data_IF_315687139442
#
_entry.id   IF_315687139442
#
_cell.length_a   1.000
_cell.length_b   1.000
_cell.length_c   1.000
_cell.angle_alpha   90.00
_cell.angle_beta   90.00
_cell.angle_gamma   90.00
#
_symmetry.space_group_name_H-M   'P 1'
#
loop_
_entity.id
_entity.type
_entity.pdbx_description
1 polymer ?
#
# COMPACT_ATOMS: atom_id res chain seq x y z
N UNK A 1 -92.98 1.23 6.78
CA UNK A 1 -91.75 2.31 6.25
C UNK A 1 -90.35 2.18 5.98
N UNK A 2 -89.65 1.53 5.45
CA UNK A 2 -88.30 0.92 6.22
C UNK A 2 -87.09 1.72 5.99
N UNK A 3 -86.15 2.19 7.55
CA UNK A 3 -85.63 3.66 7.39
C UNK A 3 -84.45 3.93 6.59
N UNK A 4 -84.81 4.84 5.42
CA UNK A 4 -83.89 4.96 4.60
C UNK A 4 -82.31 5.51 4.99
N UNK A 5 -82.32 6.30 6.17
CA UNK A 5 -80.93 6.55 6.39
C UNK A 5 -79.77 6.17 7.10
N UNK A 6 -80.23 5.01 7.60
CA UNK A 6 -79.16 4.13 7.66
C UNK A 6 -77.80 3.77 6.43
N UNK A 7 -78.33 3.66 5.78
CA UNK A 7 -77.73 2.81 4.25
C UNK A 7 -76.78 4.31 3.96
N UNK A 8 -77.05 5.09 3.76
CA UNK A 8 -76.18 6.57 3.14
C UNK A 8 -74.93 6.92 3.91
N UNK A 9 -74.97 6.49 5.57
CA UNK A 9 -73.68 6.90 6.42
C UNK A 9 -72.99 6.21 6.48
N UNK A 10 -72.78 4.88 5.96
CA UNK A 10 -72.48 3.78 5.97
C UNK A 10 -71.63 4.36 4.31
N UNK A 11 -72.04 4.83 3.27
CA UNK A 11 -71.06 4.64 1.78
C UNK A 11 -70.34 5.72 1.64
N UNK A 12 -70.86 6.95 2.78
CA UNK A 12 -69.87 8.49 2.93
C UNK A 12 -68.93 7.69 3.68
N UNK A 13 -68.34 7.04 4.60
CA UNK A 13 -67.67 6.92 5.74
C UNK A 13 -66.73 5.72 4.74
N UNK A 14 -67.18 4.82 4.07
CA UNK A 14 -66.16 3.64 2.84
C UNK A 14 -65.67 4.64 2.35
N UNK A 15 -65.84 5.39 1.57
CA UNK A 15 -65.16 6.26 0.58
C UNK A 15 -64.16 7.58 1.13
N UNK A 16 -64.07 7.90 2.40
CA UNK A 16 -63.41 8.60 2.80
C UNK A 16 -61.86 7.79 3.44
N UNK A 17 -62.30 6.58 3.93
CA UNK A 17 -61.17 5.41 4.25
C UNK A 17 -60.57 5.15 3.25
N UNK A 18 -61.02 4.85 2.08
CA UNK A 18 -60.53 4.34 1.28
C UNK A 18 -59.47 5.52 0.27
N UNK A 19 -60.38 6.37 -0.22
CA UNK A 19 -59.11 7.80 -0.52
C UNK A 19 -58.05 7.74 0.42
N UNK A 20 -58.18 8.04 1.60
CA UNK A 20 -56.68 7.95 2.65
C UNK A 20 -55.68 6.96 2.54
N UNK A 21 -56.62 5.80 2.36
CA UNK A 21 -55.81 4.69 2.05
C UNK A 21 -54.76 4.39 0.96
N UNK A 22 -55.28 5.06 -0.10
CA UNK A 22 -54.86 5.51 -1.43
C UNK A 22 -53.65 6.32 -1.36
N UNK A 23 -54.14 7.57 -0.64
CA UNK A 23 -52.99 8.25 -0.70
C UNK A 23 -51.86 8.13 0.14
N UNK A 24 -51.91 6.89 1.36
CA UNK A 24 -51.17 6.18 1.99
C UNK A 24 -50.41 5.21 1.43
N UNK A 25 -50.69 4.96 0.12
CA UNK A 25 -50.27 3.66 -0.52
C UNK A 25 -49.05 4.53 -1.46
N UNK A 26 -49.82 5.93 -2.15
CA UNK A 26 -48.84 6.41 -2.66
C UNK A 26 -47.96 7.54 -2.37
N UNK A 27 -47.93 7.52 -0.99
CA UNK A 27 -46.95 8.53 -0.27
C UNK A 27 -45.67 7.34 -0.03
N UNK A 28 -45.87 6.07 0.25
CA UNK A 28 -45.27 4.72 0.15
C UNK A 28 -44.13 4.45 -0.32
N UNK A 29 -44.92 5.18 -2.03
CA UNK A 29 -44.01 4.75 -3.23
C UNK A 29 -43.08 5.76 -3.53
N UNK A 30 -43.21 6.27 -3.31
CA UNK A 30 -42.20 7.73 -3.08
C UNK A 30 -40.81 8.23 -1.87
N UNK A 31 -40.89 6.88 -0.75
CA UNK A 31 -40.22 6.57 0.08
C UNK A 31 -39.27 5.02 -0.68
N UNK A 32 -39.53 5.47 -1.96
CA UNK A 32 -38.34 4.58 -2.36
C UNK A 32 -37.24 5.25 -1.66
N UNK A 33 -36.21 4.41 -0.94
CA UNK A 33 -34.91 4.39 -1.06
C UNK A 33 -33.99 5.03 -2.05
N UNK A 34 -33.44 6.30 -1.50
CA UNK A 34 -32.23 6.94 -2.45
C UNK A 34 -31.62 5.52 -2.29
N UNK A 35 -31.32 4.96 -4.04
CA UNK A 35 -30.38 4.47 -4.43
C UNK A 35 -29.08 5.57 -4.44
N UNK A 36 -28.24 5.71 -3.39
CA UNK A 36 -27.19 6.77 -3.58
C UNK A 36 -26.61 6.77 -5.04
N UNK A 37 -26.96 7.69 -6.08
CA UNK A 37 -26.21 7.06 -7.16
C UNK A 37 -25.21 7.27 -7.18
N UNK A 38 -24.36 6.32 -7.90
CA UNK A 38 -22.55 5.64 -7.61
C UNK A 38 -22.04 6.95 -7.89
N UNK A 39 -21.57 7.86 -7.00
CA UNK A 39 -20.61 8.79 -6.61
C UNK A 39 -19.36 8.66 -6.88
N UNK A 40 -18.48 9.88 -7.57
CA UNK A 40 -16.58 9.65 -7.50
C UNK A 40 -16.53 10.36 -6.24
N UNK A 41 -15.21 9.65 -5.28
CA UNK A 41 -14.54 10.16 -4.20
C UNK A 41 -13.15 10.50 -5.11
N UNK A 42 -12.15 11.04 -4.60
CA UNK A 42 -10.24 11.21 -4.67
C UNK A 42 -9.77 10.31 -3.50
N UNK A 43 -8.75 9.45 -4.14
CA UNK A 43 -7.83 8.85 -3.42
C UNK A 43 -6.46 9.55 -3.48
N UNK A 44 -5.62 9.95 -2.88
CA UNK A 44 -4.19 9.76 -2.99
C UNK A 44 -3.57 8.65 -2.57
N UNK A 45 -2.54 8.12 -2.96
CA UNK A 45 -1.66 7.00 -2.49
C UNK A 45 -0.24 7.84 -2.44
N UNK A 46 0.54 7.19 -1.08
CA UNK A 46 1.68 7.45 -0.75
C UNK A 46 1.95 6.78 0.01
N UNK A 47 3.09 6.81 0.03
CA UNK A 47 4.68 5.45 1.19
C UNK A 47 5.20 6.53 1.86
N UNK A 48 5.40 6.01 3.02
CA UNK A 48 5.69 6.80 4.14
C UNK A 48 7.34 5.63 5.13
N UNK A 49 8.14 6.47 5.20
CA UNK A 49 9.39 6.16 5.77
C UNK A 49 8.97 6.51 7.25
N UNK A 50 9.20 6.81 7.88
CA UNK A 50 9.05 7.13 9.19
C UNK A 50 10.66 7.31 10.13
N UNK A 51 11.59 6.20 9.62
CA UNK A 51 12.84 6.24 10.18
C UNK A 51 13.74 6.85 9.30
N UNK A 52 13.48 6.82 8.01
CA UNK A 52 14.08 8.56 7.11
C UNK A 52 13.67 9.51 7.31
N UNK A 53 12.32 9.89 8.08
CA UNK A 53 12.50 10.98 8.37
C UNK A 53 12.95 11.59 9.46
N UNK A 54 13.11 10.71 10.52
CA UNK A 54 13.80 10.50 11.41
C UNK A 54 15.20 10.95 11.47
N UNK A 55 15.58 10.38 10.28
CA UNK A 55 17.24 10.52 10.36
C UNK A 55 17.69 11.31 9.27
N UNK A 56 16.57 11.71 7.82
CA UNK A 56 17.20 13.43 7.10
C UNK A 56 17.14 14.46 8.19
N UNK A 57 16.14 14.19 9.29
CA UNK A 57 15.76 15.15 10.62
C UNK A 57 17.27 15.57 11.26
N UNK A 58 18.17 14.45 11.20
CA UNK A 58 19.36 14.21 11.81
C UNK A 58 20.55 14.07 10.96
N UNK A 59 20.57 13.83 10.09
CA UNK A 59 21.39 13.90 8.92
C UNK A 59 22.11 15.48 8.42
N UNK A 60 20.51 16.26 8.69
CA UNK A 60 20.57 17.50 7.61
C UNK A 60 20.56 18.34 8.78
N UNK A 61 20.93 17.68 9.83
CA UNK A 61 21.20 18.72 11.36
C UNK A 61 23.33 18.68 11.35
N UNK A 62 23.55 17.22 10.98
CA UNK A 62 25.24 16.91 11.01
C UNK A 62 25.59 17.38 9.44
N UNK A 63 24.87 17.45 8.14
CA UNK A 63 24.98 18.17 6.79
C UNK A 63 24.87 19.30 7.00
N UNK A 64 24.43 20.32 7.76
CA UNK A 64 24.45 21.54 7.64
C UNK A 64 25.61 22.44 7.60
N UNK A 65 26.93 21.57 6.80
CA UNK A 65 28.13 22.20 6.97
C UNK A 65 28.10 22.12 5.30
N UNK A 66 28.47 23.63 4.61
CA UNK A 66 28.30 23.80 3.46
C UNK A 66 28.93 23.45 2.52
N UNK A 67 30.14 22.17 2.56
CA UNK A 67 31.23 21.90 1.56
C UNK A 67 30.60 20.38 0.62
N UNK A 68 29.71 20.12 0.49
CA UNK A 68 29.58 18.72 -0.38
C UNK A 68 28.39 19.08 -1.53
N UNK A 69 28.82 19.85 -2.20
CA UNK A 69 28.37 20.07 -4.00
C UNK A 69 28.86 20.45 -5.05
N UNK A 70 29.47 19.04 -5.40
CA UNK A 70 30.17 18.64 -6.45
C UNK A 70 30.31 17.88 -6.93
N UNK A 71 29.58 17.14 -8.39
CA UNK A 71 30.08 16.25 -9.45
C UNK A 71 29.97 14.60 -8.70
N UNK A 72 28.82 14.38 -8.56
CA UNK A 72 28.88 13.04 -8.16
C UNK A 72 29.19 11.87 -9.13
N UNK A 73 30.70 11.93 -8.73
CA UNK A 73 30.65 10.50 -9.87
C UNK A 73 29.60 9.16 -9.09
N UNK A 74 29.49 8.09 -10.00
CA UNK A 74 28.14 7.09 -9.50
C UNK A 74 28.78 6.43 -8.27
N UNK A 75 27.83 6.65 -7.52
CA UNK A 75 28.61 6.06 -5.98
C UNK A 75 28.53 4.65 -5.85
N UNK A 76 29.62 4.44 -4.95
CA UNK A 76 30.11 3.17 -5.23
C UNK A 76 29.99 2.74 -3.86
N UNK A 77 29.50 1.30 -3.05
CA UNK A 77 29.39 0.88 -1.61
C UNK A 77 30.87 0.91 -1.60
N UNK A 78 31.27 1.27 -0.21
CA UNK A 78 32.08 0.94 0.18
C UNK A 78 32.64 -0.46 0.86
N UNK A 79 33.93 -0.70 0.93
CA UNK A 79 33.63 -2.50 1.89
C UNK A 79 33.31 -2.59 3.04
N UNK A 80 32.79 -3.76 2.81
CA UNK A 80 32.31 -4.03 4.17
C UNK A 80 33.76 -4.68 5.36
N UNK A 81 33.24 -4.47 6.48
CA UNK A 81 34.40 -4.25 7.64
C UNK A 81 34.90 -5.40 8.38
N UNK A 82 34.40 -6.54 7.63
CA UNK A 82 34.74 -8.08 8.32
C UNK A 82 33.73 -8.88 7.94
N UNK A 83 33.85 -10.13 8.29
CA UNK A 83 33.21 -11.41 7.87
C UNK A 83 31.81 -11.48 8.35
N UNK A 84 31.35 -10.18 8.90
CA UNK A 84 30.05 -9.35 9.54
C UNK A 84 30.26 -8.19 9.67
N UNK A 85 29.55 -7.51 8.78
CA UNK A 85 29.05 -5.89 8.83
C UNK A 85 27.97 -5.63 9.36
N UNK A 86 27.85 -4.99 10.69
CA UNK A 86 26.74 -4.34 11.28
C UNK A 86 26.27 -2.76 10.89
N UNK A 87 24.92 -2.91 10.40
CA UNK A 87 24.31 -1.65 9.94
C UNK A 87 23.28 -1.75 10.50
N UNK A 88 22.87 -0.07 10.04
CA UNK A 88 21.29 0.25 10.66
C UNK A 88 20.35 0.55 9.67
N UNK A 89 19.27 -0.10 9.07
CA UNK A 89 18.75 0.36 8.01
C UNK A 89 18.01 1.28 8.21
N UNK A 90 17.85 2.44 6.79
CA UNK A 90 17.80 3.57 6.68
C UNK A 90 16.56 3.24 5.45
N UNK A 91 16.42 3.34 4.41
CA UNK A 91 15.29 3.14 3.39
C UNK A 91 15.48 2.09 2.83
N UNK A 92 14.39 1.76 1.89
CA UNK A 92 14.13 0.73 0.65
C UNK A 92 14.35 2.30 -0.55
N UNK A 93 14.85 1.31 -1.40
CA UNK A 93 15.07 2.08 -2.98
C UNK A 93 14.54 1.69 -3.39
N UNK A 94 13.64 1.18 -4.39
CA UNK A 94 12.77 0.28 -5.42
C UNK A 94 12.24 1.01 -6.41
N UNK A 95 11.23 0.37 -7.47
CA UNK A 95 10.55 0.88 -8.47
C UNK A 95 9.19 0.59 -8.29
N UNK A 96 8.45 1.21 -7.40
CA UNK A 96 7.28 1.21 -7.97
C UNK A 96 6.66 1.69 -9.16
N UNK A 97 5.65 0.34 -9.75
CA UNK A 97 5.57 0.75 -11.52
C UNK A 97 4.03 1.38 -11.18
N UNK A 98 2.73 0.49 -10.75
CA UNK A 98 1.54 0.74 -10.68
C UNK A 98 0.97 0.50 -9.73
N UNK A 99 -0.06 1.08 -8.47
CA UNK A 99 -0.50 0.67 -8.14
C UNK A 99 -2.51 0.77 -8.38
N UNK A 100 -2.97 -0.72 -7.78
CA UNK A 100 -4.57 -0.75 -8.17
C UNK A 100 -4.94 -0.82 -6.63
N UNK A 101 -6.47 -0.46 -7.27
CA UNK A 101 -7.47 -1.23 -5.53
C UNK A 101 -8.47 -1.41 -6.29
N UNK A 102 -9.40 -2.57 -5.66
CA UNK A 102 -10.70 -2.87 -5.88
C UNK A 102 -11.49 -2.68 -4.90
N UNK A 103 -12.77 -3.14 -5.08
CA UNK A 103 -14.06 -3.11 -4.33
C UNK A 103 -14.05 -4.70 -4.24
N UNK A 104 -13.46 -5.78 -5.31
CA UNK A 104 -13.55 -6.90 -4.80
C UNK A 104 -12.13 -7.87 -4.02
N UNK A 105 -12.50 -9.05 -3.24
CA UNK A 105 -11.76 -9.06 -2.41
C UNK A 105 -10.66 -10.55 -3.32
N UNK A 106 -9.27 -10.03 -2.76
CA UNK A 106 -8.66 -11.17 -3.18
C UNK A 106 -8.70 -12.29 -2.28
N UNK A 107 -8.58 -13.67 -2.51
CA UNK A 107 -9.08 -15.08 -2.03
C UNK A 107 -8.37 -15.89 -1.96
N UNK A 108 -7.52 -16.37 -1.39
CA UNK A 108 -6.85 -17.35 -1.06
C UNK A 108 -7.38 -18.99 -2.02
N UNK A 109 -6.80 -19.13 -3.33
CA UNK A 109 -7.23 -20.41 -4.24
C UNK A 109 -8.04 -19.81 -5.24
N UNK A 110 -8.33 -18.53 -5.04
CA UNK A 110 -9.09 -17.81 -6.42
C UNK A 110 -8.65 -17.49 -7.40
N UNK A 111 -8.65 -16.67 -8.10
CA UNK A 111 -8.08 -16.41 -9.47
C UNK A 111 -7.75 -14.76 -9.95
N UNK A 112 -7.18 -14.17 -10.48
CA UNK A 112 -7.80 -13.25 -10.67
C UNK A 112 -8.65 -12.21 -11.49
N UNK A 113 -10.01 -12.40 -11.45
CA UNK A 113 -10.66 -12.08 -12.03
C UNK A 113 -11.85 -10.63 -11.65
N UNK A 114 -10.99 -9.61 -10.80
CA UNK A 114 -11.52 -8.45 -9.89
C UNK A 114 -11.79 -7.16 -11.39
N UNK A 115 -12.28 -6.40 -11.13
CA UNK A 115 -12.21 -5.28 -11.39
C UNK A 115 -11.59 -4.21 -10.36
N UNK A 116 -10.22 -4.30 -11.64
CA UNK A 116 -9.07 -3.27 -10.69
C UNK A 116 -9.02 -1.76 -11.69
N UNK A 117 -9.17 -0.64 -10.45
CA UNK A 117 -9.22 0.58 -11.08
C UNK A 117 -7.95 1.40 -10.33
N UNK A 118 -6.90 1.82 -11.84
CA UNK A 118 -5.69 2.04 -11.58
C UNK A 118 -4.91 3.46 -10.52
N UNK A 119 -4.52 3.62 -9.99
CA UNK A 119 -4.18 4.88 -9.29
C UNK A 119 -3.03 5.88 -9.83
N UNK A 120 -2.13 5.15 -10.67
CA UNK A 120 -1.11 5.69 -11.51
C UNK A 120 -1.70 6.23 -12.48
N UNK A 121 -1.11 7.10 -13.25
CA UNK A 121 -1.44 8.23 -14.17
C UNK A 121 -0.93 6.83 -15.83
N UNK A 122 0.75 6.95 -15.50
CA UNK A 122 1.18 6.16 -16.31
C UNK A 122 2.42 5.42 -15.31
N UNK A 123 3.10 4.16 -16.19
CA UNK A 123 3.87 3.32 -15.42
C UNK A 123 5.03 4.12 -14.71
N UNK A 124 5.06 4.30 -13.49
CA UNK A 124 6.79 4.70 -13.06
C UNK A 124 7.55 3.57 -13.44
N UNK A 125 8.59 4.33 -14.01
CA UNK A 125 10.02 3.24 -14.37
C UNK A 125 11.38 3.91 -13.40
N UNK A 126 11.24 4.73 -12.81
CA UNK A 126 12.19 5.41 -11.74
C UNK A 126 12.31 4.54 -10.20
N UNK A 127 13.39 4.62 -10.25
CA UNK A 127 13.99 3.97 -8.92
C UNK A 127 13.55 5.13 -7.42
N UNK A 128 13.10 4.73 -6.95
CA UNK A 128 12.85 6.44 -5.82
C UNK A 128 13.13 5.65 -4.22
N UNK A 129 13.83 5.89 -3.35
CA UNK A 129 13.58 6.08 -1.98
C UNK A 129 12.17 5.60 -1.80
N UNK A 130 12.25 4.74 -0.85
CA UNK A 130 10.31 4.43 -0.31
C UNK A 130 9.38 5.69 0.18
N UNK A 131 9.96 6.29 0.73
CA UNK A 131 9.21 7.54 1.86
C UNK A 131 8.76 8.65 0.30
N UNK A 132 10.09 8.88 -1.16
CA UNK A 132 9.57 9.44 -2.40
C UNK A 132 8.71 9.66 -3.06
N UNK A 133 7.70 8.28 -3.01
CA UNK A 133 6.63 8.01 -3.54
C UNK A 133 4.74 8.92 -3.38
N UNK A 134 4.45 9.85 -3.71
CA UNK A 134 3.46 10.31 -3.86
C UNK A 134 3.32 10.07 -5.12
N UNK A 135 1.68 9.41 -5.13
CA UNK A 135 1.47 9.76 -6.72
C UNK A 135 0.02 10.77 -6.78
N UNK A 136 -0.18 11.12 -8.03
CA UNK A 136 -1.57 12.41 -7.88
C UNK A 136 -2.73 12.08 -7.26
N UNK A 137 -3.67 12.73 -7.14
CA UNK A 137 -4.85 12.30 -6.45
C UNK A 137 -5.65 11.87 -8.17
N UNK A 138 -6.52 10.69 -7.44
CA UNK A 138 -7.27 10.25 -8.84
C UNK A 138 -8.77 10.42 -8.31
N UNK A 139 -9.48 10.92 -9.58
CA UNK A 139 -11.29 10.32 -8.81
C UNK A 139 -11.11 8.96 -9.28
N UNK A 140 -12.30 8.37 -8.29
CA UNK A 140 -12.40 7.00 -8.39
C UNK A 140 -13.83 7.02 -8.10
N UNK A 141 -14.43 5.42 -8.36
CA UNK A 141 -16.36 5.38 -8.07
C UNK A 141 -16.72 5.02 -6.41
N UNK A 142 -16.94 6.11 -5.66
CA UNK A 142 -17.56 5.74 -4.00
C UNK A 142 -17.62 4.45 -4.28
N UNK A 143 -17.28 3.99 -2.48
CA UNK A 143 -17.03 2.47 -2.37
C UNK A 143 -16.17 2.06 -1.19
N UNK A 144 -16.73 0.68 -0.83
CA UNK A 144 -15.73 0.05 0.03
C UNK A 144 -14.63 -0.61 -0.75
N UNK A 145 -13.13 -0.14 -0.94
CA UNK A 145 -12.35 -1.09 -1.31
C UNK A 145 -11.37 -2.11 -0.71
N UNK A 146 -11.82 -2.95 -0.92
CA UNK A 146 -10.96 -4.51 -0.09
C UNK A 146 -9.51 -4.97 -0.47
N UNK A 147 -9.24 -4.90 -1.82
CA UNK A 147 -7.81 -5.46 -2.06
C UNK A 147 -6.76 -4.09 -2.94
N UNK A 148 -5.62 -4.24 -2.77
CA UNK A 148 -4.63 -3.17 -3.43
C UNK A 148 -4.15 -4.56 -3.97
N UNK A 149 -3.24 -3.79 -5.09
CA UNK A 149 -2.27 -4.75 -5.79
C UNK A 149 -1.10 -3.75 -6.77
N UNK A 150 0.09 -3.88 -6.57
CA UNK A 150 1.26 -3.28 -6.67
C UNK A 150 2.12 -3.96 -7.61
N UNK A 151 2.69 -3.41 -8.59
CA UNK A 151 3.75 -4.35 -9.29
C UNK A 151 4.93 -3.06 -8.70
N UNK A 152 6.54 -4.23 -8.89
CA UNK A 152 7.81 -3.84 -8.52
C UNK A 152 8.44 -4.46 -10.11
N UNK A 153 9.65 -3.50 -10.16
CA UNK A 153 11.02 -3.83 -11.10
C UNK A 153 11.67 -4.82 -9.66
N UNK A 154 12.31 -5.83 -10.66
CA UNK A 154 13.12 -7.00 -9.54
C UNK A 154 14.00 -6.50 -9.10
N UNK A 155 14.68 -5.17 -9.50
CA UNK A 155 15.67 -4.82 -8.63
C UNK A 155 15.42 -3.64 -7.39
N UNK A 156 15.73 -3.38 -6.20
CA UNK A 156 16.21 -2.96 -5.21
C UNK A 156 17.33 -2.58 -4.88
N UNK A 157 17.25 -1.60 -3.54
CA UNK A 157 18.33 -1.24 -3.24
C UNK A 157 17.78 -0.90 -1.48
N UNK A 158 18.86 -1.45 -0.56
CA UNK A 158 18.76 -1.73 0.83
C UNK A 158 19.66 -1.00 1.47
N UNK A 159 18.92 0.69 1.52
CA UNK A 159 20.22 1.68 2.01
C UNK A 159 20.12 1.68 3.68
N UNK A 160 21.39 1.80 4.18
CA UNK A 160 22.02 1.44 5.18
C UNK A 160 22.92 1.96 5.76
N UNK A 161 23.31 2.31 6.93
CA UNK A 161 24.42 2.95 7.57
C UNK A 161 25.02 2.03 8.80
N UNK A 162 26.70 2.34 8.77
CA UNK A 162 27.71 1.17 9.11
C UNK A 162 27.09 1.51 10.86
N UNK A 163 27.33 0.65 11.91
CA UNK A 163 27.05 1.24 12.91
C UNK A 163 28.02 1.79 13.81
N UNK A 164 28.93 1.51 13.31
CA UNK A 164 30.65 1.73 14.04
C UNK A 164 30.96 3.44 13.50
N UNK A 165 30.28 3.39 12.60
CA UNK A 165 30.20 4.83 11.80
C UNK A 165 29.12 4.94 10.93
N UNK A 166 28.38 6.46 11.36
CA UNK A 166 26.65 6.08 10.89
C UNK A 166 26.71 7.12 9.56
N UNK A 167 28.40 7.81 9.27
CA UNK A 167 28.38 8.64 7.93
C UNK A 167 28.69 7.77 7.02
N UNK A 168 29.55 6.44 6.83
CA UNK A 168 29.48 5.15 5.43
C UNK A 168 28.24 4.72 5.67
N UNK A 169 27.28 5.11 4.32
CA UNK A 169 26.47 4.74 3.76
C UNK A 169 26.73 3.50 2.78
N UNK A 170 25.63 2.28 2.97
CA UNK A 170 25.65 1.42 1.96
C UNK A 170 24.45 1.31 0.99
N UNK A 171 24.10 1.30 0.02
CA UNK A 171 23.50 0.92 -1.06
C UNK A 171 23.38 -0.75 -1.99
N UNK A 172 22.88 -1.64 -0.94
CA UNK A 172 23.13 -3.35 -0.74
C UNK A 172 22.07 -3.03 -2.32
N UNK A 173 22.59 -3.77 -3.32
CA UNK A 173 21.32 -4.15 -4.60
C UNK A 173 20.95 -5.63 -4.07
N UNK A 174 19.58 -6.06 -4.01
CA UNK A 174 18.67 -7.00 -3.77
C UNK A 174 18.13 -7.12 -4.87
N UNK A 175 17.58 -8.26 -5.27
CA UNK A 175 16.50 -8.63 -5.88
C UNK A 175 14.73 -9.11 -5.30
N UNK A 176 14.12 -8.50 -6.24
CA UNK A 176 12.38 -9.28 -5.58
C UNK A 176 12.46 -10.60 -5.84
N UNK A 177 12.86 -10.99 -6.56
CA UNK A 177 12.43 -12.39 -7.45
C UNK A 177 13.21 -13.75 -6.23
N UNK A 178 13.77 -13.43 -5.42
CA UNK A 178 14.59 -14.00 -4.15
C UNK A 178 15.68 -13.88 -3.60
N UNK A 179 15.95 -13.99 -2.36
CA UNK A 179 17.20 -13.69 -1.72
C UNK A 179 18.31 -14.12 -2.36
N UNK A 180 18.34 -15.72 -2.57
CA UNK A 180 19.32 -16.32 -3.29
C UNK A 180 19.44 -16.36 -4.56
N UNK A 181 18.75 -15.36 -5.23
CA UNK A 181 18.98 -15.23 -6.99
C UNK A 181 20.37 -14.04 -6.85
N UNK A 182 20.75 -14.44 -8.09
CA UNK A 182 22.21 -13.51 -8.38
C UNK A 182 21.43 -12.02 -8.49
N UNK A 183 22.09 -10.95 -8.53
CA UNK A 183 21.49 -9.92 -8.64
C UNK A 183 22.13 -9.20 -10.35
N UNK A 184 21.34 -8.30 -10.91
CA UNK A 184 21.96 -7.80 -12.02
C UNK A 184 21.51 -6.56 -12.07
N UNK A 185 22.43 -5.65 -11.99
CA UNK A 185 22.51 -4.26 -11.79
C UNK A 185 21.62 -3.29 -13.55
N UNK A 186 21.48 -4.09 -14.35
CA UNK A 186 20.76 -3.61 -15.11
C UNK A 186 19.36 -4.08 -15.29
N UNK A 187 19.02 -4.95 -14.40
CA UNK A 187 17.85 -5.67 -14.46
C UNK A 187 16.58 -4.69 -14.55
N UNK A 188 16.11 -4.77 -15.69
CA UNK A 188 14.66 -3.56 -15.88
C UNK A 188 13.37 -4.78 -15.43
N UNK A 189 13.22 -5.91 -15.48
CA UNK A 189 12.31 -6.88 -15.51
C UNK A 189 11.32 -6.34 -14.43
N UNK A 190 9.74 -6.92 -14.32
CA UNK A 190 8.85 -6.67 -13.56
C UNK A 190 8.47 -7.92 -12.84
N UNK A 191 8.82 -7.98 -11.50
CA UNK A 191 7.87 -9.39 -10.62
C UNK A 191 6.45 -9.55 -10.91
N UNK A 192 6.24 -10.28 -10.49
CA UNK A 192 4.73 -10.95 -10.34
C UNK A 192 3.88 -10.20 -9.06
N UNK A 193 2.37 -9.53 -9.17
CA UNK A 193 2.27 -8.70 -8.62
C UNK A 193 1.87 -8.93 -7.18
N UNK A 194 2.08 -8.09 -6.15
CA UNK A 194 1.85 -8.04 -4.98
C UNK A 194 0.27 -7.71 -4.32
N UNK A 195 -0.35 -8.75 -4.00
CA UNK A 195 -1.99 -8.22 -4.04
C UNK A 195 -2.28 -8.12 -2.23
N UNK A 196 -2.77 -7.55 -1.66
CA UNK A 196 -2.85 -7.63 -0.37
C UNK A 196 -4.34 -7.14 0.51
N UNK A 197 -5.04 -8.23 0.83
CA UNK A 197 -6.54 -8.01 1.69
C UNK A 197 -6.04 -8.08 3.26
N UNK A 198 -7.39 -8.15 3.68
CA UNK A 198 -7.09 -8.49 5.09
C UNK A 198 -6.39 -9.87 5.76
N UNK A 199 -6.32 -10.83 4.65
CA UNK A 199 -6.23 -12.14 4.87
C UNK A 199 -3.96 -11.91 4.49
N UNK A 200 -3.99 -10.77 4.11
CA UNK A 200 -2.37 -11.02 3.97
C UNK A 200 -2.31 -10.20 2.72
N UNK A 201 -0.91 -11.19 2.46
CA UNK A 201 0.08 -10.33 0.75
C UNK A 201 -0.16 -12.18 0.06
N UNK A 202 -0.53 -12.04 -0.82
CA UNK A 202 -0.25 -12.64 -2.03
C UNK A 202 -0.26 -13.03 -3.89
N UNK A 203 0.84 -13.83 -3.83
CA UNK A 203 1.39 -13.93 -5.11
C UNK A 203 0.08 -14.43 -6.08
N UNK A 204 0.47 -14.77 -7.25
CA UNK A 204 -0.57 -15.90 -8.04
C UNK A 204 0.83 -16.86 -8.42
N UNK A 205 0.01 -18.21 -8.20
CA UNK A 205 0.95 -19.19 -8.11
C UNK A 205 0.16 -20.61 -8.97
N UNK A 206 0.23 -20.85 -9.97
CA UNK A 206 -0.23 -21.64 -10.85
C UNK A 206 -1.91 -20.95 -11.05
N UNK A 207 -1.69 -20.21 -11.19
CA UNK A 207 -3.19 -19.55 -12.07
C UNK A 207 -4.01 -18.77 -10.53
N UNK A 208 -3.65 -19.15 -9.62
CA UNK A 208 -4.51 -18.96 -8.73
C UNK A 208 -3.70 -17.58 -7.38
N UNK A 209 -4.34 -17.15 -6.31
CA UNK A 209 -3.61 -16.53 -5.31
C UNK A 209 -3.42 -17.44 -4.15
N UNK A 210 -2.36 -16.70 -3.90
CA UNK A 210 -1.72 -17.78 -2.51
C UNK A 210 -1.04 -16.80 -1.53
N UNK A 211 -1.38 -16.80 -0.08
CA UNK A 211 -0.97 -16.61 0.66
C UNK A 211 0.64 -16.52 0.84
N UNK A 212 1.60 -15.21 0.80
CA UNK A 212 2.77 -15.19 1.10
C UNK A 212 3.12 -14.48 1.69
N UNK A 213 2.46 -13.83 2.70
CA UNK A 213 3.01 -13.03 4.02
C UNK A 213 1.54 -13.02 4.36
N UNK A 214 1.28 -13.28 6.03
CA UNK A 214 -0.01 -13.11 6.33
C UNK A 214 -0.25 -11.78 7.22
N UNK A 215 1.01 -11.15 7.39
CA UNK A 215 1.06 -10.52 8.69
C UNK A 215 0.94 -8.98 7.84
N UNK A 216 1.40 -9.33 6.70
CA UNK A 216 1.38 -7.97 5.73
C UNK A 216 -0.40 -7.56 5.22
N UNK A 217 -1.21 -7.13 5.77
CA UNK A 217 -2.56 -6.77 5.89
C UNK A 217 -2.99 -5.56 4.65
N UNK A 218 -4.03 -5.25 4.25
CA UNK A 218 -4.54 -4.07 3.75
C UNK A 218 -6.14 -4.47 4.38
N UNK A 219 -6.68 -3.69 5.61
CA UNK A 219 -7.78 -3.94 6.39
C UNK A 219 -9.46 -3.37 5.75
N UNK A 220 -8.99 -3.43 4.34
CA UNK A 220 -9.96 -2.21 3.40
C UNK A 220 -10.30 -0.51 3.77
N UNK A 221 -10.76 -0.25 3.24
CA UNK A 221 -11.08 1.39 3.30
C UNK A 221 -12.21 1.65 2.43
N UNK A 222 -13.20 2.78 2.65
CA UNK A 222 -14.28 3.25 1.79
C UNK A 222 -13.69 4.66 1.54
N UNK A 223 -14.55 5.15 0.30
CA UNK A 223 -14.04 6.22 -0.05
C UNK A 223 -15.93 6.73 -0.06
N UNK A 224 -15.94 7.52 0.14
CA UNK A 224 -17.16 8.46 0.21
C UNK A 224 -17.37 9.85 -1.01
N UNK A 225 -18.48 10.07 -1.64
CA UNK A 225 -19.10 10.53 -2.74
C UNK A 225 -18.15 12.14 -1.92
N UNK A 226 -17.41 12.65 -3.07
CA UNK A 226 -17.08 14.11 -2.93
C UNK A 226 -15.90 14.42 -1.75
N UNK A 227 -15.72 13.22 -1.36
CA UNK A 227 -14.60 12.81 0.02
C UNK A 227 -13.20 12.78 -0.39
N UNK A 228 -12.16 13.16 -0.23
CA UNK A 228 -10.61 12.78 -0.76
C UNK A 228 -10.04 12.00 0.73
N UNK A 229 -9.29 10.30 0.37
CA UNK A 229 -8.95 9.65 1.36
C UNK A 229 -7.36 9.93 0.88
N UNK A 230 -6.40 9.74 1.92
CA UNK A 230 -5.27 9.90 1.51
C UNK A 230 -4.91 8.32 2.05
N UNK A 231 -4.69 7.46 0.91
CA UNK A 231 -4.10 5.52 1.23
C UNK A 231 -2.54 5.82 1.60
N UNK A 232 -1.89 5.51 2.86
CA UNK A 232 -0.75 6.14 3.02
C UNK A 232 0.09 4.30 3.24
N UNK A 233 0.81 4.24 2.23
CA UNK A 233 1.40 2.32 2.76
C UNK A 233 2.64 2.68 3.34
N UNK A 234 3.19 2.09 4.61
CA UNK A 234 4.05 2.78 5.44
C UNK A 234 5.08 1.58 5.85
N UNK A 235 6.65 1.59 5.67
CA UNK A 235 7.56 1.20 6.07
C UNK A 235 7.43 1.16 7.46
N UNK A 236 7.97 -0.21 8.20
CA UNK A 236 8.06 -0.82 9.59
C UNK A 236 6.83 -0.64 10.49
N UNK A 237 5.65 -0.44 9.61
CA UNK A 237 4.13 -0.45 10.09
C UNK A 237 3.99 1.29 10.92
N UNK A 238 4.93 1.79 10.18
CA UNK A 238 5.16 3.41 11.25
C UNK A 238 5.48 3.77 12.06
N UNK A 239 6.30 2.69 12.46
CA UNK A 239 7.44 2.92 13.69
C UNK A 239 8.48 3.57 13.23
N UNK A 240 9.30 4.22 14.34
CA UNK A 240 10.81 5.26 14.24
C UNK A 240 11.83 4.76 14.18
N UNK A 241 11.79 3.21 15.29
CA UNK A 241 13.15 2.70 15.34
C UNK A 241 13.63 1.73 14.15
N UNK A 242 14.96 2.01 13.75
CA UNK A 242 15.07 0.91 12.73
C UNK A 242 15.62 -0.67 12.86
N UNK A 243 15.65 -1.48 12.23
CA UNK A 243 16.26 -2.54 12.04
C UNK A 243 17.55 -2.85 11.92
N UNK A 244 17.91 -3.09 12.90
CA UNK A 244 19.90 -3.31 12.49
C UNK A 244 20.02 -4.99 11.49
N UNK A 245 21.10 -4.71 10.50
CA UNK A 245 21.17 -5.76 9.58
C UNK A 245 22.83 -5.87 9.87
N UNK A 246 22.91 -7.62 10.22
CA UNK A 246 23.67 -7.84 10.14
C UNK A 246 24.48 -8.28 8.72
N UNK A 247 25.07 -8.13 8.20
CA UNK A 247 25.47 -8.28 6.73
C UNK A 247 26.77 -9.45 6.45
N UNK A 248 26.31 -10.71 5.99
CA UNK A 248 27.32 -11.65 6.34
C UNK A 248 28.06 -11.87 4.73
N UNK A 249 29.49 -11.92 5.21
CA UNK A 249 29.93 -11.58 3.65
C UNK A 249 30.53 -13.46 3.52
N UNK A 250 29.77 -14.08 2.76
CA UNK A 250 30.07 -15.59 2.84
C UNK A 250 31.29 -16.12 2.06
N UNK A 251 31.60 -15.04 1.03
CA UNK A 251 33.00 -15.54 -0.19
C UNK A 251 34.23 -14.60 0.78
N UNK A 252 33.98 -14.10 1.44
CA UNK A 252 35.19 -13.30 2.21
C UNK A 252 35.89 -12.15 1.11
N UNK A 253 35.20 -11.87 0.40
CA UNK A 253 36.17 -10.60 -0.60
C UNK A 253 35.74 -9.32 -0.54
N UNK A 254 34.71 -8.78 1.13
CA UNK A 254 34.49 -7.70 1.31
C UNK A 254 33.51 -7.03 0.81
N UNK A 255 32.91 -7.28 0.05
CA UNK A 255 31.75 -6.76 -0.84
C UNK A 255 30.53 -7.19 -0.44
N UNK A 256 28.95 -6.25 -1.20
CA UNK A 256 27.58 -7.28 -0.86
C UNK A 256 27.91 -8.05 -2.18
N UNK A 257 27.74 -9.21 -2.16
CA UNK A 257 27.11 -9.94 -3.14
C UNK A 257 26.09 -10.14 -3.13
N UNK A 258 24.49 -10.04 -3.63
CA UNK A 258 23.81 -10.59 -3.90
C UNK A 258 23.64 -11.73 -4.57
N UNK A 259 22.46 -12.86 -3.72
CA UNK A 259 22.73 -14.07 -4.37
C UNK A 259 23.95 -15.34 -3.55
N UNK A 260 24.99 -14.46 -2.66
CA UNK A 260 25.94 -15.11 -2.37
C UNK A 260 26.32 -14.68 -0.84
N UNK A 261 26.07 -13.62 -0.90
CA UNK A 261 25.88 -13.32 1.16
C UNK A 261 24.52 -13.05 1.51
N UNK A 262 24.60 -13.22 2.81
CA UNK A 262 23.56 -12.99 3.64
C UNK A 262 23.24 -11.94 4.38
N UNK A 263 21.74 -11.95 5.25
CA UNK A 263 21.48 -10.91 5.68
C UNK A 263 20.87 -10.81 7.05
N UNK A 264 21.48 -11.12 8.14
CA UNK A 264 20.26 -11.33 9.39
C UNK A 264 19.48 -10.23 9.68
N UNK A 265 18.49 -9.77 9.93
CA UNK A 265 17.54 -8.63 10.21
C UNK A 265 16.84 -9.15 11.40
N UNK A 266 17.49 -7.78 12.14
CA UNK A 266 16.88 -8.34 13.61
C UNK A 266 16.50 -6.36 13.96
N UNK A 267 14.70 -6.50 14.57
CA UNK A 267 14.08 -5.64 14.20
C UNK A 267 13.27 -5.32 15.77
N UNK A 268 13.05 -4.17 16.42
CA UNK A 268 12.78 -4.10 17.77
C UNK A 268 11.44 -4.37 17.76
N UNK A 269 10.63 -4.94 18.93
CA UNK A 269 9.58 -5.59 19.21
C UNK A 269 8.24 -4.51 18.45
N UNK A 270 8.44 -3.58 18.55
CA UNK A 270 7.72 -2.46 17.64
C UNK A 270 7.37 -2.66 16.47
N UNK A 271 8.32 -3.31 15.59
CA UNK A 271 7.86 -4.06 14.10
C UNK A 271 7.46 -5.14 14.24
N UNK A 272 6.46 -5.13 14.45
CA UNK A 272 5.05 -6.35 14.24
C UNK A 272 5.15 -6.81 12.60
N UNK A 273 5.29 -5.43 11.63
CA UNK A 273 5.25 -6.15 10.19
C UNK A 273 6.51 -5.57 9.59
N UNK A 274 6.80 -5.85 8.04
CA UNK A 274 7.69 -4.65 7.46
C UNK A 274 7.15 -3.59 6.91
N UNK A 275 5.44 -4.16 6.71
CA UNK A 275 4.58 -2.39 6.18
C UNK A 275 3.20 -2.82 6.06
N UNK A 276 2.71 -1.75 6.53
CA UNK A 276 1.03 -1.61 6.66
C UNK A 276 0.47 -0.38 5.58
N UNK A 277 -0.95 -0.56 5.77
CA UNK A 277 -1.58 0.40 4.81
C UNK A 277 -2.96 1.05 5.73
N UNK A 278 -2.44 2.39 6.20
CA UNK A 278 -3.30 3.23 6.73
C UNK A 278 -4.25 4.63 6.01
N UNK A 279 -5.40 4.33 6.03
CA UNK A 279 -6.19 5.45 5.61
C UNK A 279 -6.50 6.73 6.66
N UNK A 280 -5.99 7.66 5.66
CA UNK A 280 -6.67 9.52 6.13
C UNK A 280 -7.79 9.85 5.90
#
# INVERSE_FOLDING_TARGET
MINNQAFNKNRYRMKTFLQFFLISLILAIFCTCSKDEGGVGTIQFRMVNPVATKSQSNLQKALSNPQINSLQAPYVNPDLTGDVTQTTMVTLKFCVGDVWVSTGEVKAGGTDNLTWVRLTTTTNQELKNFEDYTFPPVEIPAGTYKSIKITFKNRFYRVVTLNSNPTVKYELLETMGSFDDPCNDNDESWVDPNYFTEQGNHKIVGGVFKVVSPGEKLRGFTIESGKTVTLSWRLGAGVTEPCTNALLDLNKNRRWDCGTDDITIICPPSVEFMWDFVVN
#
